data_IF_018823255349
#
_entry.id   IF_018823255349
#
_cell.length_a   1.000
_cell.length_b   1.000
_cell.length_c   1.000
_cell.angle_alpha   90.00
_cell.angle_beta   90.00
_cell.angle_gamma   90.00
#
_symmetry.space_group_name_H-M   'P 1'
#
loop_
_entity.id
_entity.type
_entity.pdbx_description
1 polymer ?
#
# COMPACT_ATOMS: atom_id res chain seq x y z
N UNK A 1 3.69 -11.76 16.23
CA UNK A 1 3.30 -10.92 16.67
C UNK A 1 4.90 -10.27 17.25
N UNK A 2 4.86 -9.01 16.52
CA UNK A 2 6.16 -8.39 17.45
C UNK A 2 5.88 -7.62 18.81
N UNK A 3 7.32 -8.42 19.42
CA UNK A 3 7.44 -7.64 20.82
C UNK A 3 7.59 -6.56 21.31
N UNK A 4 6.99 -5.61 21.96
CA UNK A 4 7.07 -4.23 21.91
C UNK A 4 8.29 -3.86 23.29
N UNK A 5 8.87 -3.03 23.26
CA UNK A 5 10.04 -2.33 23.84
C UNK A 5 9.58 -1.22 24.19
N UNK A 6 9.56 -1.37 25.74
CA UNK A 6 8.71 0.14 26.36
C UNK A 6 10.17 0.93 27.16
N UNK A 7 10.19 1.91 26.61
CA UNK A 7 10.93 3.11 27.04
C UNK A 7 10.92 3.79 28.56
N UNK A 8 9.71 4.34 28.15
CA UNK A 8 8.94 5.53 28.69
C UNK A 8 7.12 5.05 28.59
N UNK A 9 7.39 4.82 29.89
CA UNK A 9 5.62 3.90 30.46
C UNK A 9 4.51 4.93 30.36
N UNK A 10 4.52 6.22 30.87
CA UNK A 10 3.50 7.40 30.82
C UNK A 10 4.24 8.24 30.18
N UNK A 11 4.42 8.86 29.08
CA UNK A 11 4.61 9.63 27.98
C UNK A 11 3.23 10.83 28.14
N UNK A 12 4.04 12.00 28.10
CA UNK A 12 2.92 13.70 28.46
C UNK A 12 2.05 13.23 26.91
N UNK A 13 0.74 13.46 26.75
CA UNK A 13 0.42 13.56 25.39
C UNK A 13 -0.37 15.16 25.49
N UNK A 14 -0.42 15.79 24.25
CA UNK A 14 -0.88 17.47 24.34
C UNK A 14 -2.45 16.77 23.84
N UNK A 15 -3.41 18.02 24.27
CA UNK A 15 -4.27 17.73 23.85
C UNK A 15 -4.93 18.86 22.85
N UNK A 16 -4.02 19.57 22.94
CA UNK A 16 -3.89 20.44 21.82
C UNK A 16 -3.40 20.37 19.93
N UNK A 17 -2.32 19.48 20.33
CA UNK A 17 -1.55 19.80 19.00
C UNK A 17 -2.17 18.22 18.83
N UNK A 18 -1.98 18.03 17.46
CA UNK A 18 -2.55 16.93 15.93
C UNK A 18 -3.51 16.25 16.59
N UNK A 19 -3.84 15.17 15.45
CA UNK A 19 -5.00 14.74 16.02
C UNK A 19 -5.38 13.53 15.40
N UNK A 20 -6.13 12.76 15.89
CA UNK A 20 -5.74 10.97 15.85
C UNK A 20 -6.56 10.99 14.29
N UNK A 21 -5.82 9.98 13.28
CA UNK A 21 -5.73 10.09 12.12
C UNK A 21 -7.50 9.90 11.19
N UNK A 22 -8.07 9.64 12.27
CA UNK A 22 -9.23 9.33 11.93
C UNK A 22 -10.35 10.26 11.89
N UNK A 23 -10.04 11.25 12.88
CA UNK A 23 -10.78 12.35 12.49
C UNK A 23 -10.24 13.97 12.30
N UNK A 24 -9.27 13.35 11.17
CA UNK A 24 -8.60 14.32 10.38
C UNK A 24 -9.87 15.01 9.41
N UNK A 25 -9.81 16.13 8.96
CA UNK A 25 -10.53 17.15 8.38
C UNK A 25 -9.90 16.71 7.01
N UNK A 26 -11.00 17.26 5.60
CA UNK A 26 -10.79 17.02 4.02
C UNK A 26 -9.04 17.47 4.14
N UNK A 27 -8.69 18.52 4.20
CA UNK A 27 -7.55 19.41 4.02
C UNK A 27 -6.25 18.41 4.28
N UNK A 28 -6.22 17.98 5.24
CA UNK A 28 -5.33 16.95 6.05
C UNK A 28 -5.22 15.35 5.69
N UNK A 29 -6.32 15.20 5.05
CA UNK A 29 -6.40 14.42 4.46
C UNK A 29 -6.26 14.23 2.96
N UNK A 30 -6.61 15.07 2.25
CA UNK A 30 -5.64 15.69 0.72
C UNK A 30 -4.34 15.97 0.82
N UNK A 31 -3.79 15.95 1.77
CA UNK A 31 -2.10 16.69 2.22
C UNK A 31 -1.58 14.90 1.90
N UNK A 32 -2.24 14.23 2.64
CA UNK A 32 -1.55 12.44 3.31
C UNK A 32 -2.42 11.45 3.09
N UNK A 33 -2.89 11.51 1.91
CA UNK A 33 -4.43 10.43 2.36
C UNK A 33 -4.40 9.01 1.09
N UNK A 34 -5.38 8.26 1.01
CA UNK A 34 -5.14 6.88 0.28
C UNK A 34 -6.92 6.69 -0.10
N UNK A 35 -7.09 6.99 -1.03
CA UNK A 35 -8.40 6.70 -1.92
C UNK A 35 -8.06 5.54 -2.38
N UNK A 36 -9.03 4.08 -2.25
CA UNK A 36 -9.07 3.19 -3.49
C UNK A 36 -10.11 2.93 -4.20
N UNK A 37 -9.32 3.31 -5.84
CA UNK A 37 -10.46 3.22 -6.67
C UNK A 37 -11.09 1.95 -7.16
N UNK A 38 -11.84 1.29 -7.31
CA UNK A 38 -12.53 0.53 -8.29
C UNK A 38 -12.45 0.93 -9.89
N UNK A 39 -11.14 0.56 -10.44
CA UNK A 39 -10.94 0.37 -11.74
C UNK A 39 -11.54 0.07 -12.98
N UNK A 40 -12.29 1.21 -13.41
CA UNK A 40 -13.00 0.61 -14.59
C UNK A 40 -12.49 -0.02 -15.76
N UNK A 41 -12.41 -1.19 -16.87
CA UNK A 41 -11.51 -1.28 -18.11
C UNK A 41 -11.82 -0.16 -19.14
N UNK A 42 -11.27 0.00 -19.69
CA UNK A 42 -10.63 0.65 -20.56
C UNK A 42 -9.33 1.82 -20.45
N UNK A 43 -9.69 3.03 -19.36
CA UNK A 43 -7.96 3.70 -19.24
C UNK A 43 -6.90 2.55 -18.71
N UNK A 44 -6.07 3.43 -18.66
CA UNK A 44 -4.72 3.08 -18.22
C UNK A 44 -5.01 3.37 -16.25
N UNK A 45 -4.19 2.80 -15.69
CA UNK A 45 -4.23 3.28 -14.48
C UNK A 45 -3.49 4.98 -14.26
N UNK A 46 -2.07 5.25 -15.27
CA UNK A 46 -2.13 6.56 -14.99
C UNK A 46 -3.14 7.60 -15.80
N UNK A 47 -3.70 7.20 -16.74
CA UNK A 47 -4.96 8.26 -17.27
C UNK A 47 -5.82 8.63 -15.94
N UNK A 48 -6.81 7.12 -15.37
CA UNK A 48 -7.42 7.38 -14.35
C UNK A 48 -6.94 8.16 -13.12
N UNK A 49 -5.67 8.36 -12.59
CA UNK A 49 -5.03 8.65 -11.65
C UNK A 49 -4.65 10.44 -12.38
N UNK A 50 -4.44 10.51 -13.28
CA UNK A 50 -4.35 12.30 -13.75
C UNK A 50 -6.17 12.70 -13.60
N UNK A 51 -7.07 12.04 -13.86
CA UNK A 51 -8.05 12.50 -14.01
C UNK A 51 -9.03 12.77 -12.69
N UNK A 52 -8.15 11.62 -11.34
CA UNK A 52 -8.63 11.68 -10.19
C UNK A 52 -8.04 13.17 -9.74
N UNK A 53 -6.74 13.42 -9.53
CA UNK A 53 -5.47 14.61 -9.88
C UNK A 53 -6.64 15.64 -9.64
N UNK A 54 -7.24 15.74 -10.88
CA UNK A 54 -7.87 16.94 -11.69
C UNK A 54 -9.11 17.40 -11.21
N UNK A 55 -10.31 16.20 -10.89
CA UNK A 55 -10.81 16.20 -9.74
C UNK A 55 -10.75 17.01 -8.61
N UNK A 56 -9.67 16.41 -8.16
CA UNK A 56 -9.54 16.94 -6.60
C UNK A 56 -8.56 18.13 -6.72
N UNK A 57 -8.13 18.79 -7.78
CA UNK A 57 -7.84 19.98 -7.50
C UNK A 57 -5.92 19.70 -7.40
N UNK A 58 -5.99 18.34 -7.05
CA UNK A 58 -4.50 18.20 -6.72
C UNK A 58 -2.73 18.37 -7.16
N UNK A 59 -2.29 18.71 -6.65
CA UNK A 59 -0.67 19.13 -7.03
C UNK A 59 -0.03 17.83 -7.98
N UNK A 60 -0.44 16.50 -7.20
CA UNK A 60 0.31 15.27 -7.15
C UNK A 60 -0.42 14.34 -6.51
N UNK A 61 -0.61 13.22 -7.30
CA UNK A 61 -1.04 12.29 -7.20
C UNK A 61 -0.57 10.98 -8.02
N UNK A 62 -0.76 10.08 -7.17
CA UNK A 62 -0.25 8.61 -7.87
C UNK A 62 -0.82 7.31 -7.78
N UNK A 63 -0.35 6.22 -8.24
CA UNK A 63 -0.97 5.47 -8.18
C UNK A 63 -0.16 3.94 -7.45
N UNK A 64 -1.13 2.82 -6.64
CA UNK A 64 0.04 1.89 -5.72
C UNK A 64 -0.11 0.95 -6.61
N UNK A 65 0.21 0.31 -8.28
CA UNK A 65 0.78 -0.53 -8.63
C UNK A 65 -0.47 -0.55 -9.91
N UNK A 66 -0.12 -0.41 -10.82
CA UNK A 66 0.08 -0.53 -12.31
C UNK A 66 -1.63 -1.28 -12.51
N UNK A 67 -2.51 -1.37 -12.89
CA UNK A 67 -2.73 -2.44 -13.53
C UNK A 67 -3.39 -2.19 -15.29
N UNK A 68 -3.19 -3.35 -16.34
CA UNK A 68 -3.54 -3.03 -17.39
C UNK A 68 -5.11 -2.81 -17.91
N UNK A 69 -5.00 -1.64 -19.05
CA UNK A 69 -6.30 -1.26 -19.11
C UNK A 69 -7.30 -2.10 -19.43
N UNK A 70 -7.55 -3.29 -19.69
CA UNK A 70 -9.14 -3.98 -19.76
C UNK A 70 -8.75 -4.75 -18.41
N UNK A 71 -8.25 -4.51 -17.37
CA UNK A 71 -8.49 -4.85 -15.82
C UNK A 71 -8.87 -3.90 -14.96
N UNK A 72 -9.51 -4.61 -14.49
CA UNK A 72 -10.64 -4.02 -13.21
C UNK A 72 -9.81 -4.04 -12.04
N UNK A 73 -10.72 -3.04 -10.67
CA UNK A 73 -10.70 -3.49 -9.79
C UNK A 73 -9.86 -2.26 -8.93
N UNK A 74 -9.14 -3.16 -7.59
CA UNK A 74 -9.03 -2.24 -6.65
C UNK A 74 -7.31 -1.14 -7.33
N UNK A 75 -7.55 -0.44 -7.01
CA UNK A 75 -6.46 0.81 -7.30
C UNK A 75 -6.19 1.75 -6.08
N UNK A 76 -4.81 1.88 -5.80
CA UNK A 76 -4.61 2.63 -4.84
C UNK A 76 -4.56 3.92 -5.32
N UNK A 77 -4.97 5.21 -4.64
CA UNK A 77 -4.25 6.44 -5.68
C UNK A 77 -4.05 6.67 -3.82
N UNK A 78 -2.87 7.49 -4.32
CA UNK A 78 -2.04 8.31 -2.85
C UNK A 78 -2.00 9.95 -3.22
N UNK A 79 -2.29 10.39 -2.23
CA UNK A 79 -2.47 11.68 -2.61
C UNK A 79 -1.50 12.41 -1.94
N UNK A 80 -1.09 14.04 -2.63
CA UNK A 80 -0.09 14.56 -2.31
C UNK A 80 1.38 13.87 -1.46
N UNK A 81 1.67 14.42 -0.14
CA UNK A 81 2.98 13.40 0.43
C UNK A 81 2.65 12.20 0.38
N UNK A 82 1.61 11.52 0.24
CA UNK A 82 1.41 9.88 0.10
C UNK A 82 2.17 8.95 -1.05
N UNK A 83 2.00 10.21 -1.81
CA UNK A 83 2.70 10.10 -3.07
C UNK A 83 4.61 9.28 -3.03
N UNK A 84 5.09 9.84 -1.85
CA UNK A 84 6.37 9.33 -1.88
C UNK A 84 6.47 7.50 -1.01
N UNK A 85 5.09 7.51 -0.66
CA UNK A 85 5.23 5.56 0.04
C UNK A 85 4.54 4.82 -1.48
N UNK A 86 5.01 5.13 -2.46
CA UNK A 86 4.74 4.32 -3.53
C UNK A 86 5.60 3.01 -3.27
N UNK A 87 6.41 2.53 -3.08
CA UNK A 87 7.11 1.61 -2.65
C UNK A 87 6.30 0.84 -1.68
N UNK A 88 5.62 1.56 -0.33
CA UNK A 88 5.38 0.69 0.18
C UNK A 88 4.06 0.07 0.06
N UNK A 89 3.65 0.49 -0.96
CA UNK A 89 2.02 0.06 -1.70
C UNK A 89 2.27 -1.13 -2.58
N UNK A 90 3.14 -0.73 -3.25
CA UNK A 90 3.97 -2.02 -4.13
C UNK A 90 4.78 -2.99 -3.93
N UNK A 91 4.94 -3.30 -2.35
CA UNK A 91 5.86 -4.11 -1.57
C UNK A 91 4.53 -5.06 -1.09
N UNK A 92 3.02 -4.33 -1.05
CA UNK A 92 2.15 -5.20 -0.23
C UNK A 92 1.25 -6.31 -1.26
N UNK A 93 0.97 -7.62 -0.77
CA UNK A 93 0.51 -9.50 -1.77
C UNK A 93 -0.74 -8.45 -2.65
N UNK A 94 -0.88 -9.01 -3.41
CA UNK A 94 -2.17 -8.76 -4.43
C UNK A 94 -2.99 -10.14 -4.52
N UNK A 95 -4.57 -10.18 -4.83
CA UNK A 95 -5.74 -11.20 -5.15
C UNK A 95 -6.36 -10.80 -6.28
N UNK A 96 -6.15 -11.64 -7.09
CA UNK A 96 -6.60 -11.33 -8.35
C UNK A 96 -7.92 -12.61 -8.63
N UNK A 97 -8.59 -12.43 -9.39
CA UNK A 97 -9.59 -13.08 -10.05
C UNK A 97 -9.21 -12.68 -11.41
N UNK A 98 -9.36 -13.94 -12.48
CA UNK A 98 -8.93 -14.18 -13.05
C UNK A 98 -9.43 -15.18 -14.21
N UNK A 99 -9.98 -15.18 -15.74
CA UNK A 99 -10.66 -15.96 -16.44
C UNK A 99 -9.71 -15.54 -17.31
N UNK A 100 -9.35 -17.32 -17.43
CA UNK A 100 -8.86 -18.76 -18.13
C UNK A 100 -9.40 -18.87 -19.40
N UNK A 101 -8.98 -18.63 -20.74
CA UNK A 101 -9.72 -19.56 -21.65
C UNK A 101 -8.71 -20.38 -22.44
N UNK A 102 -8.99 -21.96 -22.16
CA UNK A 102 -8.53 -23.04 -22.40
C UNK A 102 -8.75 -23.60 -23.32
N UNK A 103 -8.44 -24.59 -24.21
CA UNK A 103 -9.03 -25.47 -25.18
C UNK A 103 -9.95 -26.53 -24.21
N UNK A 104 -11.02 -26.68 -24.89
CA UNK A 104 -12.24 -27.97 -23.95
C UNK A 104 -12.07 -29.12 -23.84
N UNK A 105 -10.90 -29.42 -25.04
CA UNK A 105 -10.86 -31.01 -24.76
C UNK A 105 -9.63 -31.27 -23.40
N UNK A 106 -9.16 -29.91 -22.98
CA UNK A 106 -8.83 -30.33 -21.43
C UNK A 106 -9.48 -30.23 -20.50
N UNK A 107 -9.54 -31.43 -19.81
CA UNK A 107 -10.63 -31.60 -18.36
C UNK A 107 -9.98 -30.25 -17.51
N UNK A 108 -11.17 -30.07 -16.40
CA UNK A 108 -10.79 -29.10 -15.58
C UNK A 108 -10.41 -29.55 -14.16
N UNK A 109 -10.36 -30.87 -14.46
CA UNK A 109 -9.26 -31.57 -12.95
C UNK A 109 -7.75 -31.36 -13.48
N UNK A 110 -7.50 -31.59 -14.73
CA UNK A 110 -6.16 -31.64 -15.56
C UNK A 110 -5.75 -29.75 -15.18
N UNK A 111 -6.89 -28.98 -15.15
CA UNK A 111 -6.29 -27.91 -15.09
C UNK A 111 -6.02 -27.08 -13.88
N UNK A 112 -7.08 -27.95 -12.72
CA UNK A 112 -6.60 -27.64 -11.35
C UNK A 112 -5.37 -27.99 -10.99
N UNK A 113 -4.42 -29.65 -11.46
CA UNK A 113 -3.33 -30.02 -11.18
C UNK A 113 -2.49 -29.34 -11.78
N UNK A 114 -2.65 -28.43 -12.52
CA UNK A 114 -1.53 -28.20 -13.09
C UNK A 114 -0.93 -26.01 -12.12
N UNK A 115 -2.92 -25.82 -11.84
CA UNK A 115 -2.90 -24.68 -11.14
C UNK A 115 -1.85 -24.74 -9.87
N UNK A 116 -1.93 -25.51 -9.14
CA UNK A 116 -1.21 -26.56 -7.85
C UNK A 116 -0.07 -26.29 -8.05
N UNK A 117 0.46 -26.37 -9.04
CA UNK A 117 2.03 -26.73 -9.23
C UNK A 117 2.82 -25.07 -9.22
N UNK A 118 1.52 -23.92 -9.32
CA UNK A 118 2.14 -22.53 -9.46
C UNK A 118 2.34 -22.30 -7.81
N UNK A 119 1.59 -22.68 -6.83
CA UNK A 119 1.82 -22.26 -5.56
C UNK A 119 3.31 -22.55 -5.19
N UNK A 120 4.10 -21.22 -3.88
CA UNK A 120 5.46 -20.87 -3.86
C UNK A 120 6.27 -20.28 -5.36
N UNK A 121 7.44 -20.37 -5.36
CA UNK A 121 8.25 -19.97 -5.99
C UNK A 121 8.06 -20.17 -7.73
N UNK A 122 8.36 -18.75 -8.15
CA UNK A 122 7.96 -19.18 -9.67
C UNK A 122 9.33 -18.16 -10.10
N UNK A 123 9.45 -18.63 -11.56
CA UNK A 123 9.87 -17.66 -12.50
C UNK A 123 8.68 -17.26 -13.28
N UNK A 124 9.23 -15.87 -13.08
CA UNK A 124 8.27 -14.52 -13.71
C UNK A 124 8.82 -13.65 -14.88
N UNK A 125 8.57 -13.36 -15.71
CA UNK A 125 9.40 -12.71 -16.42
C UNK A 125 8.57 -11.58 -17.15
N UNK A 126 8.67 -10.50 -17.16
CA UNK A 126 7.61 -8.88 -17.43
C UNK A 126 7.50 -9.48 -18.54
N UNK A 127 6.38 -8.68 -19.00
CA UNK A 127 6.09 -9.02 -20.93
C UNK A 127 6.51 -7.52 -21.50
N UNK A 128 6.42 -7.38 -23.33
CA UNK A 128 7.24 -6.79 -23.95
C UNK A 128 6.08 -5.41 -23.67
N UNK A 129 5.43 -5.24 -23.30
CA UNK A 129 4.18 -3.92 -22.93
C UNK A 129 4.84 -3.40 -21.17
N UNK A 130 5.82 -3.90 -20.53
CA UNK A 130 5.97 -3.85 -19.25
C UNK A 130 6.91 -2.32 -19.31
N UNK A 131 6.36 -1.54 -18.02
CA UNK A 131 7.13 -0.33 -17.45
C UNK A 131 8.50 -0.77 -16.89
N UNK A 132 8.48 -2.02 -16.73
CA UNK A 132 9.88 -2.49 -16.10
C UNK A 132 10.92 -3.74 -16.88
N UNK A 133 12.16 -3.30 -17.17
CA UNK A 133 13.14 -3.76 -17.74
C UNK A 133 13.09 -5.33 -17.79
N UNK A 134 12.65 -6.17 -18.98
CA UNK A 134 12.75 -7.19 -19.19
C UNK A 134 13.73 -8.18 -18.68
N UNK A 135 13.48 -9.14 -18.04
CA UNK A 135 14.62 -10.00 -17.33
C UNK A 135 13.64 -11.13 -16.34
N UNK A 136 14.08 -12.07 -16.07
CA UNK A 136 13.94 -13.56 -14.86
C UNK A 136 13.93 -12.70 -13.76
N UNK A 137 12.91 -12.89 -12.89
CA UNK A 137 12.62 -12.76 -11.82
C UNK A 137 12.06 -14.26 -10.89
N UNK A 138 11.95 -14.43 -9.68
CA UNK A 138 11.50 -15.17 -9.23
C UNK A 138 10.34 -14.18 -8.57
N UNK A 139 9.35 -14.76 -8.12
CA UNK A 139 7.94 -14.25 -7.53
C UNK A 139 7.35 -15.63 -6.53
N UNK A 140 6.59 -15.24 -5.86
CA UNK A 140 5.82 -15.77 -4.57
C UNK A 140 4.48 -15.87 -5.01
N UNK A 141 4.01 -16.88 -5.47
CA UNK A 141 2.34 -16.97 -5.19
C UNK A 141 1.93 -17.91 -4.20
N UNK A 142 1.29 -17.30 -3.07
CA UNK A 142 0.90 -17.78 -2.21
C UNK A 142 -0.45 -18.25 -2.53
N UNK A 143 -1.33 -18.52 -3.04
CA UNK A 143 -2.21 -19.10 -3.14
C UNK A 143 -2.55 -18.82 -4.26
N UNK A 144 -3.48 -20.05 -5.59
CA UNK A 144 -4.09 -20.47 -6.78
C UNK A 144 -5.20 -21.33 -6.48
N UNK A 145 -6.22 -20.74 -6.62
CA UNK A 145 -7.38 -21.88 -6.97
C UNK A 145 -8.37 -22.05 -8.08
N UNK A 146 -8.50 -23.05 -8.54
CA UNK A 146 -9.48 -22.73 -9.23
C UNK A 146 -11.26 -22.47 -8.81
N UNK A 147 -11.84 -21.56 -9.14
CA UNK A 147 -12.99 -21.46 -8.47
C UNK A 147 -14.43 -22.30 -9.25
N UNK A 148 -14.11 -21.72 -10.61
CA UNK A 148 -15.38 -22.35 -11.49
C UNK A 148 -14.60 -22.68 -12.57
N UNK A 149 -15.86 -23.47 -13.65
CA UNK A 149 -14.94 -24.23 -14.71
C UNK A 149 -16.01 -24.60 -15.57
N UNK A 150 -16.45 -23.81 -16.65
CA UNK A 150 -16.84 -23.77 -17.58
C UNK A 150 -16.39 -24.75 -18.90
N UNK A 151 -16.30 -26.23 -18.31
CA UNK A 151 -15.75 -27.20 -19.42
C UNK A 151 -15.60 -27.29 -21.18
N UNK A 152 -17.11 -27.07 -20.97
CA UNK A 152 -17.39 -26.94 -22.57
C UNK A 152 -17.13 -26.00 -23.32
N UNK A 153 -16.93 -24.70 -23.18
CA UNK A 153 -16.63 -23.47 -23.31
C UNK A 153 -14.73 -23.25 -23.38
N UNK A 154 -14.66 -24.12 -21.96
CA UNK A 154 -13.14 -24.03 -22.07
C UNK A 154 -12.70 -22.46 -21.03
N UNK A 155 -14.07 -21.86 -20.17
CA UNK A 155 -13.71 -21.05 -19.51
C UNK A 155 -13.03 -21.57 -18.08
N UNK A 156 -11.97 -21.10 -16.96
CA UNK A 156 -11.61 -21.19 -16.50
C UNK A 156 -12.02 -19.80 -15.14
N UNK A 157 -12.56 -19.93 -14.20
CA UNK A 157 -12.44 -18.92 -13.41
C UNK A 157 -11.22 -19.52 -12.26
N UNK A 158 -10.24 -18.25 -12.17
CA UNK A 158 -9.34 -18.97 -10.96
C UNK A 158 -9.03 -17.49 -9.92
N UNK A 159 -8.66 -17.49 -8.99
CA UNK A 159 -7.85 -17.02 -7.61
C UNK A 159 -6.49 -17.05 -7.67
N UNK A 160 -5.53 -15.74 -7.53
CA UNK A 160 -4.77 -16.17 -7.43
C UNK A 160 -4.00 -15.25 -6.15
N UNK A 161 -3.50 -15.19 -5.40
CA UNK A 161 -2.91 -14.72 -4.53
C UNK A 161 -1.36 -14.15 -4.46
N UNK A 162 -0.76 -13.42 -4.81
CA UNK A 162 0.59 -13.26 -5.14
C UNK A 162 1.89 -11.97 -4.16
N UNK A 163 2.30 -12.43 -4.42
CA UNK A 163 3.51 -11.03 -4.57
C UNK A 163 3.61 -9.78 -5.19
N UNK A 164 3.66 -8.94 -4.55
CA UNK A 164 3.72 -7.61 -5.83
C UNK A 164 4.73 -7.35 -7.11
N UNK A 165 4.05 -7.06 -8.44
CA UNK A 165 5.04 -7.17 -9.76
C UNK A 165 4.82 -9.20 -10.00
N UNK A 166 3.84 -9.43 -9.72
CA UNK A 166 3.86 -10.63 -10.54
C UNK A 166 3.13 -10.24 -11.49
N UNK A 167 3.13 -10.57 -13.20
CA UNK A 167 2.61 -10.67 -14.05
C UNK A 167 1.76 -11.96 -14.44
N UNK A 168 0.15 -11.43 -14.16
CA UNK A 168 -0.92 -12.51 -14.28
C UNK A 168 -0.94 -12.98 -15.47
N UNK A 169 -0.18 -11.95 -16.68
CA UNK A 169 -0.45 -12.40 -18.12
C UNK A 169 0.66 -13.69 -18.54
N UNK A 170 1.48 -13.23 -17.74
CA UNK A 170 2.69 -14.00 -17.89
C UNK A 170 2.27 -15.45 -17.33
N UNK A 171 1.90 -15.25 -15.48
CA UNK A 171 1.34 -16.76 -15.63
C UNK A 171 0.64 -17.54 -16.66
N UNK A 172 -0.61 -16.97 -16.85
CA UNK A 172 -1.68 -17.47 -17.93
C UNK A 172 -0.87 -18.00 -19.30
N UNK A 173 -0.04 -17.44 -19.84
CA UNK A 173 0.93 -17.95 -20.62
C UNK A 173 1.89 -19.30 -20.07
N UNK A 174 2.17 -19.45 -19.25
CA UNK A 174 2.98 -20.43 -18.84
C UNK A 174 2.44 -21.76 -17.89
N UNK A 175 1.15 -21.59 -17.34
CA UNK A 175 -0.48 -22.72 -17.34
C UNK A 175 -0.65 -23.25 -18.58
N UNK A 176 -0.57 -22.60 -19.75
CA UNK A 176 -0.86 -23.04 -21.54
C UNK A 176 0.40 -23.96 -21.41
N UNK A 177 1.67 -23.66 -21.62
CA UNK A 177 3.05 -24.11 -21.72
C UNK A 177 2.41 -25.59 -20.51
N UNK A 178 2.63 -25.50 -19.74
CA UNK A 178 2.52 -26.75 -18.67
C UNK A 178 0.90 -27.53 -19.13
N UNK A 179 0.07 -26.92 -19.43
CA UNK A 179 -1.10 -27.98 -20.13
C UNK A 179 -0.83 -28.30 -21.76
N UNK A 180 -0.28 -27.88 -22.24
CA UNK A 180 0.37 -28.17 -24.23
C UNK A 180 -0.38 -27.45 -24.75
N UNK A 181 -1.18 -26.14 -24.24
CA UNK A 181 -2.31 -25.90 -25.13
C UNK A 181 -2.09 -24.08 -24.78
N UNK A 182 -2.35 -23.50 -25.77
CA UNK A 182 -3.08 -22.12 -25.57
C UNK A 182 -3.59 -21.60 -24.32
N UNK A 183 -3.16 -20.87 -23.07
CA UNK A 183 -4.16 -20.32 -22.39
C UNK A 183 -3.73 -18.79 -22.23
N UNK A 184 -5.42 -18.47 -22.47
CA UNK A 184 -5.33 -16.65 -23.16
C UNK A 184 -6.37 -16.20 -21.14
N UNK A 185 -5.55 -14.90 -21.20
CA UNK A 185 -6.13 -14.35 -20.34
C UNK A 185 -7.33 -13.45 -20.42
N UNK A 186 -8.52 -13.62 -20.50
CA UNK A 186 -9.77 -13.32 -20.71
C UNK A 186 -9.74 -12.06 -20.06
N UNK A 187 -9.85 -11.94 -18.92
CA UNK A 187 -10.57 -11.12 -17.57
C UNK A 187 -9.68 -11.21 -16.92
N UNK A 188 -9.01 -9.89 -16.11
CA UNK A 188 -8.67 -9.82 -14.91
C UNK A 188 -9.48 -8.58 -14.00
N UNK A 189 -9.78 -9.04 -12.77
CA UNK A 189 -9.87 -8.56 -11.38
C UNK A 189 -8.96 -8.56 -10.62
N UNK A 190 -8.73 -7.38 -10.62
CA UNK A 190 -8.08 -7.07 -8.74
C UNK A 190 -8.57 -7.00 -7.52
N UNK A 191 -9.04 -7.87 -7.10
CA UNK A 191 -9.99 -7.75 -5.84
C UNK A 191 -9.08 -7.80 -4.92
N UNK A 192 -8.05 -7.47 -4.52
CA UNK A 192 -7.43 -6.61 -2.91
C UNK A 192 -6.34 -6.56 -3.38
N UNK A 193 -5.62 -5.20 -2.78
CA UNK A 193 -4.33 -4.56 -2.64
C UNK A 193 -4.07 -3.94 -1.58
N UNK A 194 -2.79 -5.07 -0.93
CA UNK A 194 -2.15 -4.53 0.94
C UNK A 194 -3.84 -4.48 1.79
N UNK A 195 -3.67 -3.55 2.35
CA UNK A 195 -4.52 -3.59 4.07
C UNK A 195 -6.04 -3.23 3.64
N UNK A 196 -6.61 -3.12 2.03
CA UNK A 196 -7.80 -2.33 2.19
C UNK A 196 -8.37 -3.67 1.17
N UNK A 197 -9.84 -3.24 2.94
CA UNK A 197 -11.24 -3.87 1.78
C UNK A 197 -11.92 -3.57 1.02
N UNK A 198 -12.66 -4.12 0.42
CA UNK A 198 -13.61 -4.05 -1.04
C UNK A 198 -14.43 -3.04 -0.27
N UNK A 199 -15.06 -3.10 0.51
CA UNK A 199 -15.92 -2.12 0.93
C UNK A 199 -15.02 -0.69 0.63
N UNK A 200 -13.91 -0.64 0.89
CA UNK A 200 -13.45 0.77 0.83
C UNK A 200 -13.32 1.41 -0.54
N UNK A 201 -13.91 0.06 -1.45
CA UNK A 201 -13.57 0.82 -3.05
C UNK A 201 -14.60 1.88 -3.60
N UNK A 202 -14.50 2.74 -3.82
CA UNK A 202 -14.87 4.49 -4.72
C UNK A 202 -15.13 3.87 -6.33
N UNK A 203 -16.06 4.43 -6.89
CA UNK A 203 -16.48 4.40 -8.68
C UNK A 203 -15.60 5.90 -9.04
N UNK A 204 -15.21 6.30 -9.89
CA UNK A 204 -15.08 7.64 -10.81
C UNK A 204 -16.04 8.51 -10.53
N UNK A 205 -17.13 7.91 -10.62
CA UNK A 205 -18.26 8.46 -10.58
C UNK A 205 -18.37 9.10 -8.81
N UNK A 206 -18.49 8.15 -8.01
CA UNK A 206 -18.79 8.33 -6.69
C UNK A 206 -17.82 9.51 -6.15
N UNK A 207 -16.54 9.47 -6.74
CA UNK A 207 -15.46 10.70 -6.60
C UNK A 207 -15.33 12.11 -7.11
N UNK A 208 -16.05 11.54 -8.27
CA UNK A 208 -16.39 13.20 -8.73
C UNK A 208 -17.26 13.82 -8.12
N UNK A 209 -18.71 12.97 -7.88
CA UNK A 209 -19.85 13.20 -7.34
C UNK A 209 -19.81 13.66 -5.30
N UNK A 210 -18.45 13.07 -5.21
CA UNK A 210 -18.27 13.49 -3.50
C UNK A 210 -17.23 14.99 -3.62
N UNK A 211 -16.70 14.89 -4.78
CA UNK A 211 -15.61 16.24 -4.60
C UNK A 211 -16.48 17.58 -5.18
N UNK A 212 -17.64 17.22 -5.65
CA UNK A 212 -18.57 18.51 -6.32
C UNK A 212 -18.97 18.83 -4.75
N UNK A 213 -19.81 17.76 -4.70
CA UNK A 213 -20.44 18.12 -3.09
C UNK A 213 -19.43 18.84 -2.21
N UNK A 214 -18.43 18.59 -1.87
CA UNK A 214 -17.37 19.21 -1.22
C UNK A 214 -17.06 21.07 -1.44
N UNK A 215 -17.11 20.72 -3.01
CA UNK A 215 -17.37 22.18 -3.65
C UNK A 215 -18.34 23.28 -3.21
N UNK A 216 -19.46 22.56 -3.00
CA UNK A 216 -20.74 23.25 -1.88
C UNK A 216 -20.98 23.50 -0.75
N UNK A 217 -19.71 22.81 0.08
CA UNK A 217 -19.25 23.40 1.42
C UNK A 217 -19.94 21.86 2.19
N UNK A 218 -19.95 21.07 1.20
CA UNK A 218 -20.30 19.55 2.41
C UNK A 218 -19.22 18.25 1.79
N UNK A 219 -18.43 18.83 2.97
CA UNK A 219 -16.87 17.35 2.78
C UNK A 219 -17.42 15.92 3.00
N UNK A 220 -18.29 15.82 3.61
CA UNK A 220 -18.52 14.55 4.26
C UNK A 220 -18.43 13.12 3.54
N UNK A 221 -19.25 13.23 2.16
CA UNK A 221 -18.52 12.02 1.54
C UNK A 221 -17.47 12.29 0.94
N UNK A 222 -16.92 13.03 0.57
CA UNK A 222 -15.59 13.12 0.23
C UNK A 222 -14.04 12.52 1.12
N UNK A 223 -14.41 13.26 2.34
CA UNK A 223 -13.89 12.66 3.53
C UNK A 223 -14.09 10.92 3.62
N UNK A 224 -14.60 10.42 3.83
CA UNK A 224 -15.29 8.95 3.93
C UNK A 224 -14.29 8.34 2.66
N UNK A 225 -14.28 8.53 1.27
CA UNK A 225 -13.33 8.13 0.38
C UNK A 225 -12.10 8.07 0.40
N UNK A 226 -11.30 9.13 1.57
CA UNK A 226 -9.87 9.32 1.66
C UNK A 226 -9.73 8.85 3.11
N UNK A 227 -9.19 7.49 2.64
CA UNK A 227 -8.80 6.46 3.98
C UNK A 227 -7.03 8.00 4.64
N UNK A 228 -7.11 7.85 5.57
CA UNK A 228 -5.12 8.50 6.22
C UNK A 228 -4.68 7.23 6.08
N UNK A 229 -2.98 7.91 5.71
CA UNK A 229 -2.39 7.32 5.26
C UNK A 229 -1.50 6.39 5.61
N UNK A 230 -1.90 6.04 7.29
CA UNK A 230 -1.56 5.33 8.54
C UNK A 230 -2.15 4.15 8.00
N UNK A 231 -3.12 3.81 7.12
CA UNK A 231 -3.97 3.03 7.05
C UNK A 231 -2.86 1.76 5.71
N UNK A 232 -1.79 2.70 5.25
CA UNK A 232 -1.20 1.45 4.59
C UNK A 232 0.45 1.39 5.20
N UNK A 233 0.21 1.76 6.42
CA UNK A 233 1.83 2.10 7.30
C UNK A 233 1.64 1.13 8.04
N UNK A 234 0.34 0.09 8.65
CA UNK A 234 0.65 -0.56 9.69
C UNK A 234 0.97 -2.23 9.39
N UNK A 235 1.35 -2.59 8.44
CA UNK A 235 2.31 -3.36 8.35
C UNK A 235 4.14 -3.63 9.05
N UNK A 236 4.65 -2.07 8.80
CA UNK A 236 6.04 -1.81 8.88
C UNK A 236 5.70 -1.79 10.03
N UNK A 237 7.10 -2.30 11.14
CA UNK A 237 7.54 -2.08 12.78
C UNK A 237 7.77 -0.49 12.85
N UNK A 238 7.36 -0.08 14.07
CA UNK A 238 7.09 0.99 14.81
C UNK A 238 7.91 1.56 15.62
N UNK A 239 8.51 3.04 15.51
CA UNK A 239 8.75 3.84 17.01
C UNK A 239 8.14 4.61 17.56
N UNK A 240 7.44 4.84 18.92
CA UNK A 240 6.47 5.44 19.60
C UNK A 240 7.13 6.88 19.84
N UNK A 241 7.12 8.20 19.87
CA UNK A 241 8.31 9.20 20.00
C UNK A 241 7.53 10.60 21.05
N UNK A 242 7.95 10.81 21.75
CA UNK A 242 7.37 12.15 22.58
C UNK A 242 6.89 13.40 21.48
N UNK A 243 5.87 13.69 22.38
CA UNK A 243 5.24 14.85 21.50
C UNK A 243 6.33 16.11 21.37
N UNK A 244 7.32 16.48 22.24
CA UNK A 244 8.54 17.10 22.31
C UNK A 244 9.78 17.06 21.11
N UNK A 245 9.52 15.49 20.36
CA UNK A 245 10.60 15.41 19.36
C UNK A 245 9.69 15.40 18.48
N UNK A 246 8.73 15.62 17.63
CA UNK A 246 7.78 15.09 17.01
C UNK A 246 8.53 16.64 16.10
N UNK A 247 8.32 17.97 16.16
CA UNK A 247 8.31 19.01 15.56
C UNK A 247 9.68 19.14 15.08
N UNK A 248 10.97 18.68 15.61
CA UNK A 248 12.37 18.22 15.01
C UNK A 248 12.10 17.54 14.35
N UNK A 249 11.53 16.18 14.00
CA UNK A 249 12.02 15.28 12.86
C UNK A 249 11.10 16.03 11.92
N UNK A 250 9.67 16.50 11.83
CA UNK A 250 9.56 17.41 11.03
C UNK A 250 10.04 18.29 10.12
N UNK A 251 11.44 18.64 11.09
CA UNK A 251 12.56 19.84 9.86
C UNK A 251 13.54 18.75 9.61
N UNK A 252 13.25 17.42 9.65
CA UNK A 252 14.42 16.45 9.19
C UNK A 252 15.33 16.03 10.50
N UNK A 253 15.49 16.61 11.11
CA UNK A 253 16.28 15.65 12.07
C UNK A 253 16.34 14.22 12.55
N UNK A 254 17.30 13.74 12.96
CA UNK A 254 17.22 12.44 13.44
C UNK A 254 16.39 12.09 14.70
N UNK A 255 15.53 11.06 14.56
CA UNK A 255 15.52 10.59 16.18
C UNK A 255 16.32 10.28 16.79
N UNK A 256 16.30 10.91 18.04
CA UNK A 256 17.14 10.52 18.93
C UNK A 256 16.74 9.62 20.43
N UNK A 257 17.24 8.96 20.55
CA UNK A 257 16.96 7.81 21.65
C UNK A 257 16.01 8.70 22.86
N UNK A 258 16.66 9.79 23.54
CA UNK A 258 15.69 10.70 24.21
C UNK A 258 14.41 11.11 23.74
N UNK A 259 14.02 10.99 22.65
CA UNK A 259 12.70 11.30 21.89
C UNK A 259 11.51 9.48 21.91
N UNK A 260 12.35 8.72 22.24
CA UNK A 260 11.67 7.46 22.07
C UNK A 260 10.85 7.24 23.44
N UNK A 261 9.42 6.58 23.37
CA UNK A 261 8.65 6.15 24.31
C UNK A 261 8.67 4.58 24.52
N UNK A 262 8.69 4.30 22.90
CA UNK A 262 8.68 2.57 23.08
C UNK A 262 8.61 2.19 21.24
N UNK A 263 9.48 0.93 21.18
CA UNK A 263 9.58 0.21 19.66
C UNK A 263 9.33 -0.62 19.37
N UNK A 264 8.49 -1.39 18.30
CA UNK A 264 8.77 -3.15 18.37
C UNK A 264 10.18 -3.33 18.05
N UNK A 265 10.18 -4.61 18.54
CA UNK A 265 11.40 -5.68 18.92
C UNK A 265 11.65 -6.17 17.11
N UNK A 266 12.88 -6.49 16.69
CA UNK A 266 13.25 -7.46 16.03
C UNK A 266 13.80 -6.89 14.63
N UNK A 267 14.04 -5.75 14.81
CA UNK A 267 14.62 -4.16 13.86
C UNK A 267 16.17 -4.22 14.24
N UNK A 268 16.51 -4.47 12.86
CA UNK A 268 18.12 -4.57 12.70
C UNK A 268 18.34 -2.82 11.96
N UNK A 269 19.53 -2.49 12.07
CA UNK A 269 20.42 -1.74 11.65
C UNK A 269 20.25 -1.43 9.59
N UNK A 270 19.03 -0.82 9.28
CA UNK A 270 18.85 -0.65 7.82
C UNK A 270 17.33 -0.84 7.52
N UNK A 271 17.06 -1.23 8.48
CA UNK A 271 15.55 -1.78 8.72
C UNK A 271 14.51 -0.65 8.45
N UNK A 272 13.18 -0.61 7.49
CA UNK A 272 12.28 0.39 7.45
C UNK A 272 11.08 0.39 8.62
N UNK A 273 11.47 1.68 9.19
CA UNK A 273 10.19 1.87 10.35
C UNK A 273 10.00 3.05 10.34
N UNK A 274 8.26 3.29 10.91
CA UNK A 274 7.54 4.10 10.87
C UNK A 274 7.45 4.75 12.11
N UNK A 275 7.89 6.35 11.99
CA UNK A 275 7.65 7.10 13.25
C UNK A 275 6.68 7.29 13.78
N UNK A 276 5.93 7.15 15.07
CA UNK A 276 4.86 7.97 14.87
C UNK A 276 4.38 8.43 16.72
N UNK A 277 3.41 9.44 16.33
CA UNK A 277 3.28 9.94 17.32
C UNK A 277 2.45 9.18 18.26
N UNK A 278 2.16 9.63 19.36
CA UNK A 278 1.08 8.85 20.94
C UNK A 278 -0.31 8.78 20.51
N UNK A 279 -0.79 9.93 19.90
CA UNK A 279 -2.01 9.64 19.15
C UNK A 279 -2.30 8.57 17.29
N UNK A 280 -1.09 8.02 17.24
CA UNK A 280 -1.34 6.86 16.34
C UNK A 280 -0.82 7.68 14.66
N UNK A 281 -0.34 8.79 14.90
CA UNK A 281 -0.07 9.52 13.42
C UNK A 281 1.09 9.28 12.94
N UNK A 282 1.49 9.08 11.76
CA UNK A 282 2.72 9.04 11.11
C UNK A 282 3.57 9.99 11.18
N UNK A 283 4.12 10.33 11.81
CA UNK A 283 5.40 11.72 11.34
C UNK A 283 6.06 11.62 10.49
N UNK A 284 6.65 10.32 10.05
CA UNK A 284 7.96 9.61 9.50
C UNK A 284 7.95 8.46 9.01
N UNK A 285 8.48 8.06 7.67
CA UNK A 285 9.30 6.82 7.31
C UNK A 285 10.55 7.10 7.22
N UNK A 286 11.18 6.19 8.24
CA UNK A 286 12.67 6.05 8.09
C UNK A 286 13.39 4.74 8.53
N UNK A 287 14.43 5.02 8.56
CA UNK A 287 15.66 4.06 8.81
C UNK A 287 15.68 3.15 9.61
N UNK A 288 16.17 2.33 10.40
CA UNK A 288 16.94 1.91 12.12
C UNK A 288 18.15 2.27 11.93
N UNK A 289 18.89 2.99 12.72
CA UNK A 289 20.42 3.21 12.55
C UNK A 289 21.00 2.20 14.20
N UNK A 290 20.43 1.65 14.65
CA UNK A 290 20.95 0.84 15.24
C UNK A 290 20.04 -0.57 15.54
N UNK A 291 20.19 -1.30 16.40
CA UNK A 291 19.30 -2.74 16.66
C UNK A 291 18.34 -2.29 17.66
N UNK A 292 17.06 -2.52 17.00
CA UNK A 292 15.90 -2.65 18.45
C UNK A 292 16.48 -3.19 19.56
N UNK A 293 17.10 -4.02 19.56
CA UNK A 293 17.71 -4.76 20.87
C UNK A 293 18.97 -3.94 21.68
N UNK A 294 19.30 -2.93 21.26
CA UNK A 294 20.61 -2.58 21.75
C UNK A 294 19.89 -0.96 22.35
N UNK A 295 18.49 -0.87 22.10
CA UNK A 295 17.82 0.76 22.52
C UNK A 295 17.84 0.82 24.09
N UNK A 296 18.22 -0.36 24.62
CA UNK A 296 18.01 -0.22 26.35
C UNK A 296 18.80 0.15 27.20
N UNK A 297 20.28 -0.11 26.29
CA UNK A 297 21.66 0.33 27.23
C UNK A 297 21.82 1.66 26.52
N UNK A 298 21.00 2.27 25.87
CA UNK A 298 21.52 3.64 25.37
C UNK A 298 20.89 5.10 25.98
N UNK A 299 21.79 5.86 26.67
CA UNK A 299 21.51 6.68 27.24
C UNK A 299 20.86 8.30 26.15
N UNK A 300 21.90 7.81 24.88
CA UNK A 300 22.16 8.93 23.44
C UNK A 300 22.64 8.25 22.88
N UNK A 301 22.54 9.18 21.64
CA UNK A 301 22.67 8.72 20.21
C UNK A 301 21.45 8.43 19.47
N UNK A 302 21.72 8.83 17.74
CA UNK A 302 20.16 8.40 16.78
C UNK A 302 20.07 6.97 16.55
N UNK A 303 18.65 6.72 16.75
CA UNK A 303 18.18 5.84 16.79
C UNK A 303 17.45 5.38 14.93
N UNK A 304 16.64 6.58 14.73
CA UNK A 304 15.82 6.25 13.20
C UNK A 304 16.63 7.95 12.47
N UNK A 305 16.74 7.64 10.99
CA UNK A 305 16.98 8.36 9.96
C UNK A 305 16.18 8.79 9.59
N UNK A 306 15.32 9.94 10.01
CA UNK A 306 13.84 10.35 8.50
C UNK A 306 14.21 9.85 6.80
N UNK A 307 13.55 9.33 6.22
CA UNK A 307 13.34 9.71 4.63
C UNK A 307 12.36 9.88 4.05
N UNK A 308 11.01 10.04 4.65
CA UNK A 308 10.07 10.65 4.46
C UNK A 308 9.15 11.21 5.58
N UNK A 309 9.12 12.37 5.75
CA UNK A 309 8.36 13.15 6.74
C UNK A 309 6.83 13.26 6.26
N UNK A 310 6.17 13.22 6.91
CA UNK A 310 4.59 13.05 6.25
C UNK A 310 3.91 14.22 6.65
N UNK A 311 4.30 14.36 8.04
CA UNK A 311 3.24 15.69 9.20
C UNK A 311 4.03 16.98 9.08
N UNK A 312 3.54 17.93 8.54
CA UNK A 312 3.23 19.29 8.90
C UNK A 312 4.39 19.75 9.36
N UNK A 313 4.95 20.47 9.49
CA UNK A 313 6.38 21.34 10.29
C UNK A 313 5.59 21.85 12.02
N UNK A 314 4.40 22.38 11.53
CA UNK A 314 3.39 23.51 12.28
C UNK A 314 2.56 22.48 13.34
N UNK A 315 2.26 21.11 12.72
CA UNK A 315 0.92 20.43 13.88
C UNK A 315 1.74 20.44 14.91
N UNK A 316 2.67 20.21 15.52
CA UNK A 316 3.51 20.07 16.62
C UNK A 316 4.38 21.66 16.85
N UNK A 317 4.45 22.14 18.26
CA UNK A 317 5.20 23.16 18.88
C UNK A 317 6.72 22.84 18.85
N UNK A 318 7.69 23.00 18.53
CA UNK A 318 9.32 23.30 18.43
C UNK A 318 9.32 23.27 20.12
N UNK A 319 10.28 22.22 20.32
CA UNK A 319 10.51 22.10 22.04
C UNK A 319 11.94 23.08 21.83
N UNK A 320 12.63 23.62 21.05
CA UNK A 320 13.75 24.36 20.78
C UNK A 320 13.74 25.48 22.04
N UNK A 321 14.27 25.01 22.90
CA UNK A 321 14.30 26.30 24.10
C UNK A 321 15.93 26.44 23.36
N UNK A 322 15.46 28.00 22.78
CA UNK A 322 17.04 29.62 22.70
C UNK A 322 17.49 29.59 23.81
N UNK A 323 18.96 28.39 23.42
CA UNK A 323 19.84 29.05 24.58
C UNK A 323 20.16 30.62 24.16
#
# INVERSE_FOLDING_TARGET
>A
MTSRIVIDGSPAKSSRHGKIPSERGLEALMEAGVILVDKPPGPSSHQLASWARDILGLKRLGHGGTLDPFATGALTLLLGKATRLTEVVLSGNKTYIAVLKIDSSISSKRVKEVLERFAGEIYNVPPLESAVKIRVRTRVISEIKLLESDQENGFHTISVSCQAGTYIRTLARDIGLMLGSPCVLSELHRHSTGSFEQSSLCTMQQLADAAMLAEEGDEEALCRLIAPVERILGSIPGVWIRDSAIASICHGAPLAVPGVVSLDSGMSAGDKTVIWSSKGEAVAVGEMIVNSSDVRDMDEGELVKPKIVLMDKDEYPGAWSGR
#
